data_IF_083523966134
#
_entry.id   IF_083523966134
#
_cell.length_a   1.000
_cell.length_b   1.000
_cell.length_c   1.000
_cell.angle_alpha   90.00
_cell.angle_beta   90.00
_cell.angle_gamma   90.00
#
_symmetry.space_group_name_H-M   'P 1'
#
loop_
_entity.id
_entity.type
_entity.pdbx_description
1 polymer ?
#
# COMPACT_ATOMS: atom_id res chain seq x y z
N UNK A 1 -21.42 -1.03 19.79
CA UNK A 1 -20.59 0.66 19.17
C UNK A 1 -19.29 0.15 19.12
N UNK A 2 -18.85 0.39 17.77
CA UNK A 2 -17.54 0.07 17.38
C UNK A 2 -16.86 0.84 18.32
N UNK A 3 -16.00 0.16 19.15
CA UNK A 3 -14.71 0.81 20.25
C UNK A 3 -13.35 0.71 19.06
N UNK A 4 -12.61 0.87 20.04
CA UNK A 4 -11.31 0.68 19.67
C UNK A 4 -10.40 0.19 20.81
N UNK A 5 -10.94 -1.54 20.49
CA UNK A 5 -10.89 -2.22 21.60
C UNK A 5 -9.69 -2.93 21.22
N UNK A 6 -8.58 -3.30 20.36
CA UNK A 6 -7.04 -3.69 20.41
C UNK A 6 -6.07 -2.30 20.63
N UNK A 7 -6.64 -0.92 21.37
CA UNK A 7 -5.56 -0.22 21.64
C UNK A 7 -5.86 0.24 22.78
N UNK A 8 -4.75 0.16 23.23
CA UNK A 8 -4.31 0.41 24.59
C UNK A 8 -4.38 1.66 25.49
N UNK A 9 -5.35 1.99 26.59
CA UNK A 9 -5.24 3.32 26.90
C UNK A 9 -4.38 3.85 27.08
N UNK A 10 -4.01 4.86 26.53
CA UNK A 10 -2.74 5.98 26.14
C UNK A 10 -3.37 6.81 25.77
N UNK A 11 -2.36 8.00 25.80
CA UNK A 11 -2.99 9.38 25.24
C UNK A 11 -3.39 9.20 23.97
N UNK A 12 -2.52 9.06 23.14
CA UNK A 12 -3.32 8.94 21.71
C UNK A 12 -4.30 8.19 21.15
N UNK A 13 -4.69 7.28 22.50
CA UNK A 13 -6.69 6.60 22.48
C UNK A 13 -7.06 7.52 22.44
N UNK A 14 -6.98 7.97 23.78
CA UNK A 14 -8.18 9.30 24.13
C UNK A 14 -8.08 10.53 23.21
N UNK A 15 -6.75 10.96 22.79
CA UNK A 15 -7.02 11.75 21.76
C UNK A 15 -7.72 11.45 20.42
N UNK A 16 -7.56 10.62 19.80
CA UNK A 16 -8.74 9.71 18.84
C UNK A 16 -10.02 10.00 19.55
N UNK A 17 -10.47 9.45 20.85
CA UNK A 17 -11.69 9.13 21.16
C UNK A 17 -12.31 10.92 20.95
N UNK A 18 -11.42 11.66 21.77
CA UNK A 18 -11.61 13.14 22.56
C UNK A 18 -12.01 14.24 21.38
N UNK A 19 -11.16 13.80 20.30
CA UNK A 19 -11.13 14.72 18.81
C UNK A 19 -12.57 13.94 18.17
N UNK A 20 -12.93 12.88 18.20
CA UNK A 20 -14.28 12.54 17.62
C UNK A 20 -15.40 12.92 18.40
N UNK A 21 -15.76 12.92 19.69
CA UNK A 21 -16.69 13.19 20.41
C UNK A 21 -16.55 14.92 20.13
N UNK A 22 -15.35 15.58 20.73
CA UNK A 22 -15.97 16.79 20.13
C UNK A 22 -16.20 17.43 18.39
N UNK A 23 -16.14 16.80 17.66
CA UNK A 23 -16.43 17.15 16.17
C UNK A 23 -17.83 16.69 16.06
N UNK A 24 -18.05 15.63 16.77
CA UNK A 24 -19.64 14.68 16.38
C UNK A 24 -20.48 15.59 17.47
N UNK A 25 -20.07 16.11 18.10
CA UNK A 25 -21.07 16.74 19.11
C UNK A 25 -21.91 18.21 18.47
N UNK A 26 -23.18 17.97 17.93
CA UNK A 26 -24.23 18.61 17.36
C UNK A 26 -24.25 20.24 17.81
N UNK A 27 -23.69 20.29 19.36
CA UNK A 27 -23.60 21.20 20.53
C UNK A 27 -22.61 22.35 20.70
N UNK A 28 -21.75 21.69 19.76
CA UNK A 28 -20.26 22.06 20.38
C UNK A 28 -19.91 23.29 19.27
N UNK A 29 -18.83 23.75 19.85
CA UNK A 29 -18.42 24.88 18.97
C UNK A 29 -17.41 24.16 17.73
N UNK A 30 -17.33 23.23 17.87
CA UNK A 30 -16.05 22.26 17.01
C UNK A 30 -16.51 21.12 16.11
N UNK A 31 -17.98 21.68 15.81
CA UNK A 31 -18.86 20.45 15.26
C UNK A 31 -18.71 20.71 13.57
N UNK A 32 -18.55 19.32 13.39
CA UNK A 32 -18.27 19.17 11.87
C UNK A 32 -19.44 18.26 11.27
N UNK A 33 -20.80 18.92 10.05
CA UNK A 33 -20.87 18.10 9.33
C UNK A 33 -20.24 16.46 8.83
N UNK A 34 -21.42 16.05 8.88
CA UNK A 34 -20.65 14.08 8.58
C UNK A 34 -19.97 14.28 6.85
N UNK A 35 -20.97 15.31 5.96
CA UNK A 35 -20.10 15.73 5.24
C UNK A 35 -18.43 16.61 4.54
N UNK A 36 -18.42 17.14 6.33
CA UNK A 36 -17.11 17.54 6.08
C UNK A 36 -16.06 16.67 7.36
N UNK A 37 -16.48 15.57 7.65
CA UNK A 37 -15.72 14.38 8.22
C UNK A 37 -14.63 13.88 7.40
N UNK A 38 -13.79 13.87 6.97
CA UNK A 38 -12.66 13.16 5.83
C UNK A 38 -11.50 13.08 6.43
N UNK A 39 -11.21 11.58 6.62
CA UNK A 39 -10.00 11.07 7.28
C UNK A 39 -8.97 10.38 6.10
N UNK A 40 -7.93 10.60 6.49
CA UNK A 40 -7.16 10.12 5.19
C UNK A 40 -5.72 8.83 6.47
N UNK A 41 -5.79 7.81 5.63
CA UNK A 41 -4.86 7.49 5.71
C UNK A 41 -3.40 7.09 4.86
N UNK A 42 -2.35 6.97 5.12
CA UNK A 42 -1.31 6.48 4.19
C UNK A 42 -1.68 4.44 4.68
N UNK A 43 -1.20 3.71 3.78
CA UNK A 43 -0.91 2.40 3.58
C UNK A 43 0.41 1.59 3.82
N UNK A 44 1.45 2.18 3.42
CA UNK A 44 2.38 1.58 3.79
C UNK A 44 3.02 1.92 4.93
N UNK A 45 3.42 0.90 6.43
CA UNK A 45 3.62 1.16 7.57
C UNK A 45 2.82 2.20 8.04
N UNK A 46 1.31 2.23 7.91
CA UNK A 46 0.43 2.85 8.85
C UNK A 46 -0.75 2.06 8.92
N UNK A 47 -1.00 1.58 7.85
CA UNK A 47 -2.07 -0.09 7.44
C UNK A 47 -1.66 -1.06 7.50
N UNK A 48 -0.52 -1.21 7.00
CA UNK A 48 -0.01 -2.59 6.41
C UNK A 48 1.98 -2.69 6.96
N UNK A 49 2.29 -3.80 7.32
CA UNK A 49 4.00 -3.48 7.60
C UNK A 49 4.58 -3.34 6.23
N UNK A 50 5.52 -2.20 5.81
CA UNK A 50 6.45 -1.95 4.86
C UNK A 50 7.94 -2.75 5.49
N UNK A 51 7.98 -2.93 6.37
CA UNK A 51 9.94 -3.79 6.34
C UNK A 51 9.93 -5.35 6.82
N UNK A 52 10.62 -5.83 6.17
CA UNK A 52 12.11 -4.87 5.64
C UNK A 52 11.77 -3.98 4.46
N UNK A 53 10.63 -4.33 3.55
CA UNK A 53 10.71 -3.46 2.45
C UNK A 53 9.03 -3.48 2.13
N UNK A 54 8.67 -2.44 1.29
CA UNK A 54 7.49 -2.24 0.68
C UNK A 54 6.63 -3.51 0.37
N UNK A 55 5.72 -4.28 0.24
CA UNK A 55 4.90 -4.90 -0.15
C UNK A 55 4.48 -4.74 -2.09
N UNK A 56 4.49 -3.44 -2.13
CA UNK A 56 4.67 -3.60 -3.87
C UNK A 56 6.13 -3.99 -4.74
N UNK A 57 7.56 -3.64 -3.70
CA UNK A 57 8.72 -3.68 -4.02
C UNK A 57 8.61 -5.36 -3.90
N UNK A 58 8.12 -5.67 -2.85
CA UNK A 58 8.29 -8.12 -3.47
C UNK A 58 8.07 -8.14 -4.38
N UNK A 59 6.23 -7.58 -4.69
CA UNK A 59 5.80 -8.37 -5.85
C UNK A 59 6.35 -7.74 -7.35
N UNK A 60 7.28 -6.44 -7.08
CA UNK A 60 8.21 -6.35 -8.10
C UNK A 60 8.99 -6.93 -8.32
N UNK A 61 9.91 -7.64 -7.17
CA UNK A 61 11.12 -7.91 -7.49
C UNK A 61 10.70 -9.97 -7.33
N UNK A 62 9.66 -10.17 -6.99
CA UNK A 62 9.72 -11.28 -7.82
C UNK A 62 9.36 -11.73 -9.07
N UNK A 63 8.47 -10.63 -9.65
CA UNK A 63 8.30 -10.30 -10.97
C UNK A 63 9.65 -10.34 -11.87
N UNK A 64 10.78 -9.56 -11.60
CA UNK A 64 12.24 -9.38 -12.16
C UNK A 64 12.75 -10.76 -11.86
N UNK A 65 12.75 -11.51 -10.64
CA UNK A 65 13.38 -13.14 -10.43
C UNK A 65 13.16 -13.76 -11.55
N UNK A 66 11.34 -13.92 -11.87
CA UNK A 66 10.60 -14.50 -13.02
C UNK A 66 11.14 -14.42 -14.09
N UNK A 67 11.23 -13.14 -14.86
CA UNK A 67 11.59 -12.59 -16.18
C UNK A 67 13.09 -12.95 -16.38
N UNK A 68 14.05 -13.15 -15.07
CA UNK A 68 15.68 -13.69 -14.88
C UNK A 68 15.72 -15.09 -15.20
N UNK A 69 14.38 -16.23 -14.75
CA UNK A 69 14.73 -16.92 -14.79
C UNK A 69 14.70 -17.93 -16.31
N UNK A 70 13.27 -16.83 -16.83
CA UNK A 70 13.08 -17.34 -18.42
C UNK A 70 14.07 -16.91 -19.32
N UNK A 71 14.57 -15.51 -19.13
CA UNK A 71 15.49 -14.84 -20.01
C UNK A 71 16.83 -15.16 -18.87
N UNK A 72 18.19 -16.21 -19.18
CA UNK A 72 18.94 -15.72 -18.65
C UNK A 72 19.87 -14.67 -19.06
N UNK A 73 19.61 -14.04 -20.27
CA UNK A 73 21.20 -12.83 -20.64
C UNK A 73 20.43 -11.37 -19.25
N UNK A 74 19.00 -11.64 -18.68
CA UNK A 74 19.05 -10.63 -17.67
C UNK A 74 19.78 -10.64 -16.49
N UNK A 75 20.43 -12.07 -15.78
CA UNK A 75 20.81 -12.31 -14.62
C UNK A 75 22.31 -11.91 -14.19
N UNK A 76 22.78 -11.24 -15.18
CA UNK A 76 24.00 -10.06 -15.31
C UNK A 76 23.64 -8.88 -15.28
N UNK A 77 22.33 -8.77 -15.07
CA UNK A 77 22.07 -7.01 -15.20
C UNK A 77 21.28 -6.85 -14.67
N UNK A 78 21.42 -5.57 -13.57
CA UNK A 78 20.39 -4.69 -12.36
C UNK A 78 19.39 -4.03 -12.83
N UNK A 79 18.05 -4.62 -12.00
CA UNK A 79 17.69 -4.84 -10.92
C UNK A 79 17.38 -6.36 -10.89
N UNK A 80 17.29 -7.40 -12.30
CA UNK A 80 16.78 -8.29 -12.88
C UNK A 80 17.90 -9.42 -11.68
N UNK A 81 19.63 -9.01 -11.51
CA UNK A 81 20.18 -10.14 -11.04
C UNK A 81 20.07 -10.03 -9.55
N UNK A 82 20.00 -9.05 -8.53
CA UNK A 82 19.36 -8.98 -7.46
C UNK A 82 18.15 -9.53 -7.25
N UNK A 83 17.32 -9.84 -7.87
CA UNK A 83 16.09 -10.31 -7.80
C UNK A 83 16.04 -11.80 -8.17
N UNK A 84 16.58 -12.22 -9.15
CA UNK A 84 16.95 -13.19 -9.24
C UNK A 84 17.99 -14.58 -8.49
N UNK A 85 18.72 -14.02 -8.14
CA UNK A 85 19.76 -14.33 -6.76
C UNK A 85 19.11 -13.80 -5.18
N UNK A 86 17.91 -13.52 -4.85
CA UNK A 86 17.33 -13.02 -3.99
C UNK A 86 18.51 -12.05 -2.86
N UNK A 87 18.81 -11.05 -3.90
CA UNK A 87 19.86 -10.32 -2.85
C UNK A 87 19.52 -9.26 -2.75
N UNK A 88 18.65 -9.38 -1.33
CA UNK A 88 18.04 -8.25 -0.06
C UNK A 88 18.83 -7.08 0.23
N UNK A 89 20.05 -6.96 -0.19
CA UNK A 89 21.17 -6.24 0.55
C UNK A 89 21.12 -5.27 -0.68
N UNK A 90 21.37 -5.31 -1.92
CA UNK A 90 20.99 -4.19 -2.97
C UNK A 90 19.52 -3.78 -2.87
N UNK A 91 19.07 -4.88 -2.75
CA UNK A 91 17.81 -4.07 -2.90
C UNK A 91 16.72 -2.77 -1.77
N UNK A 92 17.80 -3.42 -0.74
CA UNK A 92 17.73 -2.18 0.48
C UNK A 92 18.60 -1.01 0.44
N UNK A 93 19.80 -1.50 0.01
CA UNK A 93 20.57 -0.10 -0.40
C UNK A 93 20.06 0.73 -1.40
N UNK A 94 19.45 -0.06 -2.58
CA UNK A 94 18.99 1.10 -3.48
C UNK A 94 18.04 2.14 -3.02
N UNK A 95 16.99 1.39 -1.77
CA UNK A 95 16.15 2.23 -0.91
C UNK A 95 17.03 3.32 -0.46
N UNK A 96 18.01 3.04 0.27
CA UNK A 96 18.57 3.88 1.30
C UNK A 96 19.66 5.06 0.59
N UNK A 97 20.04 4.60 -1.04
CA UNK A 97 21.06 5.48 -1.35
C UNK A 97 19.62 6.57 -2.14
N UNK A 98 18.51 6.03 -2.79
CA UNK A 98 17.55 7.28 -3.06
C UNK A 98 17.26 8.23 -1.17
N UNK A 99 16.90 7.59 -0.39
CA UNK A 99 16.50 8.79 1.09
C UNK A 99 17.86 9.61 0.91
N UNK A 100 19.07 9.37 0.14
CA UNK A 100 20.18 10.21 0.47
C UNK A 100 20.65 11.30 -0.93
N UNK A 101 19.04 11.05 -1.59
CA UNK A 101 19.14 12.25 -3.19
C UNK A 101 20.20 10.85 -4.00
N UNK A 102 20.63 10.12 -3.90
CA UNK A 102 21.36 8.82 -4.67
C UNK A 102 19.86 8.15 -5.97
N UNK A 103 19.97 8.85 -7.09
CA UNK A 103 18.44 7.82 -7.34
C UNK A 103 18.56 6.63 -8.60
N UNK A 104 20.07 6.64 -8.69
CA UNK A 104 20.96 6.08 -9.71
C UNK A 104 20.03 4.29 -10.10
N UNK A 105 19.90 4.00 -8.70
CA UNK A 105 19.67 2.26 -8.51
C UNK A 105 18.07 2.13 -8.60
N UNK A 106 17.43 3.08 -8.04
CA UNK A 106 16.22 3.67 -7.84
C UNK A 106 15.68 3.78 -9.42
N UNK A 107 16.31 4.14 -10.40
CA UNK A 107 16.40 4.26 -11.62
C UNK A 107 16.01 3.61 -12.16
N UNK A 108 17.42 2.55 -12.14
CA UNK A 108 16.97 1.20 -12.83
C UNK A 108 15.99 -0.08 -12.01
N UNK A 109 15.75 0.03 -11.03
CA UNK A 109 14.20 -0.61 -10.73
C UNK A 109 12.86 -0.13 -11.19
N UNK A 110 12.67 1.29 -11.77
CA UNK A 110 11.84 2.03 -11.92
C UNK A 110 11.81 1.55 -13.37
N UNK A 111 12.89 1.91 -14.06
CA UNK A 111 13.14 1.14 -15.88
C UNK A 111 12.43 -0.64 -15.80
N UNK A 112 12.82 -1.14 -15.03
CA UNK A 112 12.72 -2.74 -15.11
C UNK A 112 11.35 -2.45 -14.56
N UNK A 113 10.96 -1.96 -13.89
CA UNK A 113 9.45 -2.27 -13.29
C UNK A 113 8.21 -1.75 -14.35
N UNK A 114 8.63 -0.54 -15.54
CA UNK A 114 8.36 -0.26 -16.98
C UNK A 114 8.63 -1.23 -17.73
N UNK A 115 9.40 -2.33 -17.70
CA UNK A 115 9.41 -3.39 -18.62
C UNK A 115 8.89 -4.42 -17.84
N UNK A 116 8.12 -4.93 -16.45
CA UNK A 116 7.90 -5.89 -16.22
C UNK A 116 6.26 -5.47 -16.26
N UNK A 117 5.67 -4.81 -16.49
CA UNK A 117 4.51 -4.29 -16.01
C UNK A 117 3.80 -3.16 -17.57
N UNK A 118 4.61 -2.90 -18.28
CA UNK A 118 4.36 -1.33 -19.40
C UNK A 118 3.40 -2.08 -20.01
N UNK A 119 3.39 -3.05 -20.78
CA UNK A 119 2.50 -3.77 -21.61
C UNK A 119 1.71 -4.74 -21.51
N UNK A 120 1.12 -4.22 -19.87
CA UNK A 120 0.27 -5.96 -19.25
C UNK A 120 -1.12 -5.26 -19.18
N UNK A 121 -1.97 -5.14 -19.70
CA UNK A 121 -3.25 -5.14 -19.41
C UNK A 121 -3.68 -4.53 -18.09
N UNK A 122 -4.57 -3.81 -17.64
CA UNK A 122 -5.34 -3.45 -16.39
C UNK A 122 -5.59 -5.05 -15.75
N UNK A 123 -6.29 -5.57 -16.57
CA UNK A 123 -7.08 -7.00 -16.09
C UNK A 123 -6.30 -8.28 -15.83
N UNK A 124 -4.71 -8.06 -16.95
CA UNK A 124 -4.10 -8.84 -16.21
C UNK A 124 -2.84 -8.11 -15.11
N UNK A 125 -2.72 -7.22 -14.72
CA UNK A 125 -2.19 -6.61 -13.67
C UNK A 125 -3.27 -7.17 -12.43
N UNK A 126 -4.24 -6.92 -12.53
CA UNK A 126 -5.38 -7.05 -11.25
C UNK A 126 -5.16 -8.76 -11.28
N UNK A 127 -4.83 -9.58 -11.99
CA UNK A 127 -4.64 -11.00 -11.71
C UNK A 127 -4.12 -11.21 -11.00
N UNK A 128 -2.74 -10.21 -11.87
CA UNK A 128 -1.12 -11.09 -11.44
C UNK A 128 -1.10 -10.64 -9.64
N UNK A 129 -1.59 -8.81 -9.15
CA UNK A 129 -1.71 -8.68 -7.66
C UNK A 129 -2.76 -9.34 -6.95
N UNK A 130 -3.99 -10.25 -7.22
CA UNK A 130 -4.47 -11.28 -6.68
C UNK A 130 -3.75 -12.48 -6.47
N UNK A 131 -3.23 -12.63 -7.38
CA UNK A 131 -2.61 -13.76 -7.36
C UNK A 131 -1.59 -13.84 -6.34
N UNK A 132 -0.72 -12.78 -6.71
CA UNK A 132 0.54 -12.79 -5.68
C UNK A 132 -0.07 -12.30 -3.90
N UNK A 133 -0.97 -11.65 -3.63
CA UNK A 133 -1.82 -11.41 -2.40
C UNK A 133 -2.30 -13.28 -2.03
N UNK A 134 -2.52 -14.12 -2.70
CA UNK A 134 -3.28 -15.47 -2.52
C UNK A 134 -2.01 -16.24 -1.82
N UNK A 135 -0.89 -16.27 -2.82
CA UNK A 135 0.35 -17.19 -2.69
C UNK A 135 1.72 -16.70 -2.05
N UNK A 136 1.73 -15.10 -1.97
CA UNK A 136 2.84 -14.73 -1.60
C UNK A 136 3.13 -14.47 0.28
N UNK A 137 3.93 -15.00 1.03
CA UNK A 137 4.59 -14.78 1.87
C UNK A 137 5.73 -13.57 2.46
N UNK A 138 5.19 -12.90 3.65
CA UNK A 138 6.25 -12.16 4.22
C UNK A 138 7.59 -12.37 4.65
N UNK A 139 8.18 -12.27 3.81
CA UNK A 139 9.87 -12.89 3.66
C UNK A 139 10.83 -12.83 5.35
N UNK A 140 10.01 -12.30 6.48
CA UNK A 140 10.45 -12.28 7.96
C UNK A 140 9.27 -12.58 8.54
N UNK A 141 8.74 -12.21 8.75
CA UNK A 141 7.39 -12.91 9.52
C UNK A 141 7.06 -13.96 9.10
N UNK A 142 7.23 -14.96 7.78
CA UNK A 142 6.61 -16.39 7.88
C UNK A 142 5.33 -16.04 7.76
N UNK A 143 4.15 -15.03 7.09
CA UNK A 143 2.69 -15.09 7.38
C UNK A 143 2.26 -14.49 5.35
N UNK A 144 1.42 -15.47 5.20
CA UNK A 144 0.23 -14.27 4.17
C UNK A 144 0.46 -12.87 4.39
N UNK A 145 0.90 -12.28 3.20
CA UNK A 145 0.86 -10.92 3.22
C UNK A 145 -0.90 -9.51 3.95
N UNK A 146 -1.64 -10.49 3.52
CA UNK A 146 -3.33 -10.12 3.97
C UNK A 146 -3.31 -9.96 5.47
N UNK A 147 -2.23 -11.36 6.56
CA UNK A 147 -2.22 -11.15 7.40
C UNK A 147 -1.13 -9.62 8.25
N UNK A 148 -0.80 -9.35 7.02
CA UNK A 148 0.48 -8.28 7.93
C UNK A 148 -0.52 -7.04 7.87
N UNK A 149 -1.58 -6.69 7.83
CA UNK A 149 -2.19 -5.61 8.39
C UNK A 149 -2.34 -4.94 9.96
N UNK A 150 -2.28 -3.91 10.26
CA UNK A 150 -2.55 -3.46 11.81
C UNK A 150 -3.75 -3.47 12.15
N UNK A 151 -4.18 -4.20 13.18
CA UNK A 151 -5.65 -4.53 13.52
C UNK A 151 -6.03 -3.53 14.39
N UNK A 152 -5.40 -2.50 15.14
CA UNK A 152 -5.26 -1.21 15.66
C UNK A 152 -6.21 -0.60 14.40
N UNK A 153 -5.50 -0.08 13.66
CA UNK A 153 -5.01 0.84 12.73
C UNK A 153 -7.55 0.46 11.79
N UNK A 154 -6.87 -0.69 11.49
CA UNK A 154 -8.44 -1.45 10.77
C UNK A 154 -9.99 -0.88 11.57
N UNK A 155 -9.62 -1.37 12.83
CA UNK A 155 -10.71 -1.02 14.03
C UNK A 155 -10.60 0.47 13.87
N UNK A 156 -9.71 1.79 13.93
CA UNK A 156 -9.80 2.99 13.76
C UNK A 156 -10.53 3.22 12.29
N UNK A 157 -10.34 3.06 11.50
CA UNK A 157 -10.76 3.05 9.97
C UNK A 157 -12.33 2.50 10.57
N UNK A 158 -12.92 1.55 10.82
CA UNK A 158 -13.96 1.32 11.25
C UNK A 158 -14.91 2.10 12.44
N UNK A 159 -14.18 2.46 13.47
CA UNK A 159 -14.30 3.74 14.27
C UNK A 159 -14.57 4.99 13.96
N UNK A 160 -14.29 5.64 12.92
CA UNK A 160 -14.38 7.09 12.38
C UNK A 160 -15.68 6.70 11.40
N UNK A 161 -15.62 5.68 10.40
CA UNK A 161 -17.02 5.14 9.92
C UNK A 161 -18.30 5.60 10.82
N UNK A 162 -17.72 4.58 11.99
CA UNK A 162 -19.14 4.15 12.78
C UNK A 162 -19.67 5.87 13.34
N UNK A 163 -18.42 7.03 13.33
CA UNK A 163 -18.97 8.39 13.37
C UNK A 163 -18.90 8.88 12.68
N UNK A 164 -19.59 8.80 10.88
CA UNK A 164 -19.69 10.00 10.17
C UNK A 164 -18.67 9.81 9.35
N UNK A 165 -17.31 9.66 9.44
CA UNK A 165 -16.02 9.78 9.11
C UNK A 165 -16.53 9.35 7.17
N UNK A 166 -16.17 9.76 6.20
CA UNK A 166 -15.64 9.27 4.75
C UNK A 166 -14.02 9.35 4.92
N UNK A 167 -13.60 7.81 5.20
CA UNK A 167 -12.11 7.35 5.09
C UNK A 167 -11.60 6.98 3.78
N UNK A 168 -10.41 7.50 3.73
CA UNK A 168 -9.45 7.56 2.28
C UNK A 168 -7.90 6.70 2.62
N UNK A 169 -7.80 6.03 1.64
CA UNK A 169 -6.62 5.96 1.30
C UNK A 169 -5.44 6.43 0.63
N UNK A 170 -4.55 7.13 1.13
CA UNK A 170 -3.58 8.32 -0.15
C UNK A 170 -1.81 7.90 0.35
N UNK A 171 -1.70 6.85 -0.36
CA UNK A 171 -0.28 6.59 -0.58
C UNK A 171 0.45 7.02 -1.27
N UNK A 172 1.75 6.87 -1.46
CA UNK A 172 2.81 7.02 -2.80
C UNK A 172 3.04 5.39 -3.10
N UNK A 173 2.43 4.41 -2.57
CA UNK A 173 2.67 3.20 -3.45
C UNK A 173 1.10 3.36 -4.79
N UNK A 174 1.24 2.43 -5.89
CA UNK A 174 0.61 1.90 -6.64
C UNK A 174 -0.94 1.98 -6.84
N UNK A 175 -2.28 2.78 -6.72
CA UNK A 175 -3.44 2.62 -6.26
C UNK A 175 -3.96 1.16 -7.32
N UNK A 176 -3.63 0.85 -8.34
CA UNK A 176 -3.55 -0.22 -8.87
C UNK A 176 -2.87 -1.37 -8.04
N UNK A 177 -2.32 -1.60 -7.66
CA UNK A 177 -1.79 -2.53 -7.02
C UNK A 177 -2.42 -2.57 -5.07
N UNK A 178 -2.90 -1.18 -4.49
CA UNK A 178 -4.16 -1.27 -3.54
C UNK A 178 -5.16 -1.95 -3.71
N UNK A 179 -5.90 -1.42 -4.52
CA UNK A 179 -7.41 -1.62 -4.59
C UNK A 179 -8.03 -3.03 -4.91
N UNK A 180 -7.45 -3.79 -5.60
CA UNK A 180 -7.71 -5.28 -5.16
C UNK A 180 -8.14 -5.81 -4.11
N UNK A 181 -7.26 -5.21 -3.22
CA UNK A 181 -6.96 -5.54 -1.59
C UNK A 181 -7.62 -5.17 -0.43
N UNK A 182 -7.86 -3.77 -0.36
CA UNK A 182 -8.45 -2.61 0.19
C UNK A 182 -9.60 -2.77 0.84
N UNK A 183 -10.77 -3.33 -0.09
CA UNK A 183 -11.91 -3.77 0.24
C UNK A 183 -12.01 -4.72 1.52
N UNK A 184 -11.08 -6.07 1.21
CA UNK A 184 -11.30 -6.87 2.60
C UNK A 184 -10.33 -7.25 3.31
N UNK A 185 -9.01 -6.27 3.22
CA UNK A 185 -8.35 -5.66 4.79
C UNK A 185 -9.24 -4.86 5.18
N UNK A 186 -9.23 -4.03 4.54
CA UNK A 186 -9.64 -2.95 5.26
C UNK A 186 -11.16 -2.26 5.69
N UNK A 187 -11.71 -2.74 4.53
CA UNK A 187 -13.73 -2.30 4.52
C UNK A 187 -13.70 -1.07 3.74
N UNK A 188 -12.62 -0.61 2.98
CA UNK A 188 -12.16 0.41 2.09
C UNK A 188 -12.75 0.05 1.02
N UNK A 189 -13.45 1.05 -0.12
CA UNK A 189 -13.66 0.44 -1.29
C UNK A 189 -12.62 1.15 -2.53
N UNK A 190 -12.35 0.69 -3.71
CA UNK A 190 -11.46 0.83 -4.82
C UNK A 190 -11.73 2.10 -4.93
N UNK A 191 -12.64 3.06 -4.90
CA UNK A 191 -12.63 4.81 -5.61
C UNK A 191 -11.89 5.63 -3.94
N UNK A 192 -12.03 5.04 -2.94
CA UNK A 192 -11.63 5.98 -1.72
C UNK A 192 -9.96 5.72 -1.74
N UNK A 193 -9.70 4.74 -2.50
CA UNK A 193 -8.19 4.29 -2.67
C UNK A 193 -7.30 5.67 -3.81
N UNK A 194 -6.20 6.25 -3.39
CA UNK A 194 -5.86 7.06 -3.98
C UNK A 194 -4.07 6.58 -3.75
N UNK A 195 -3.20 6.97 -4.67
CA UNK A 195 -2.39 6.14 -5.08
C UNK A 195 -2.04 6.66 -6.46
N UNK A 196 -0.12 6.75 -6.23
CA UNK A 196 0.44 6.80 -7.94
C UNK A 196 -0.13 5.64 -8.79
N UNK A 197 -0.01 6.28 -9.97
CA UNK A 197 -0.43 5.65 -11.47
C UNK A 197 0.58 5.71 -11.97
N UNK A 198 0.92 4.60 -12.66
CA UNK A 198 1.93 4.33 -13.78
C UNK A 198 1.36 5.23 -15.04
N UNK A 199 2.17 5.75 -16.09
CA UNK A 199 2.18 6.59 -16.80
C UNK A 199 1.27 5.94 -18.19
N UNK A 200 0.89 4.59 -17.97
CA UNK A 200 -0.01 4.23 -18.96
C UNK A 200 -0.89 3.60 -18.66
N UNK A 201 -1.52 3.93 -17.39
CA UNK A 201 -2.79 3.22 -17.31
C UNK A 201 -3.75 4.54 -17.66
N UNK A 202 -3.53 5.82 -17.85
CA UNK A 202 -4.30 6.79 -18.07
C UNK A 202 -4.70 6.69 -19.29
N UNK A 203 -4.80 5.52 -20.18
CA UNK A 203 -5.60 5.27 -21.30
C UNK A 203 -7.24 4.44 -21.62
N UNK A 204 -7.88 5.49 -20.40
CA UNK A 204 -8.91 5.61 -20.28
C UNK A 204 -9.79 7.28 -20.73
N UNK A 205 -10.55 7.23 -21.31
CA UNK A 205 -11.19 8.57 -21.06
C UNK A 205 -12.10 9.05 -20.15
N UNK A 206 -12.20 9.61 -19.44
CA UNK A 206 -13.56 10.23 -18.72
C UNK A 206 -15.01 10.03 -19.64
N UNK A 207 -15.41 9.12 -19.19
CA UNK A 207 -16.43 8.84 -20.18
C UNK A 207 -17.21 9.23 -18.15
N UNK A 208 -17.73 10.33 -18.23
CA UNK A 208 -19.00 10.66 -17.61
C UNK A 208 -19.72 9.91 -18.22
#
# INVERSE_FOLDING_TARGET
>A
MIGLDSWHDTETRSAIEDFVARVCDESGPDYLPSEARVAVADNDGTLWCEKPMPIQLDFTIRRLGEMARDDPSLRDTQPYKAAYSHDLHWLGAAMVKHYRGDDADLGLLMRAVTGAFGEVSVEEYDRRVTAFFVDAEHPQLKRPYRGCGYGPMVELLRYLEAHGFTVYIASGGDRDFMRPVAGELYGIPPERVIGSAGADVVGRGAAL
#
